data_IF_894466969523
#
_entry.id   IF_894466969523
#
_cell.length_a   1.000
_cell.length_b   1.000
_cell.length_c   1.000
_cell.angle_alpha   90.00
_cell.angle_beta   90.00
_cell.angle_gamma   90.00
#
_symmetry.space_group_name_H-M   'P 1'
#
loop_
_entity.id
_entity.type
_entity.pdbx_description
1 polymer ?
#
# COMPACT_ATOMS: atom_id res chain seq x y z
N UNK A 1 27.97 21.92 -12.36
CA UNK A 1 27.08 22.30 -13.65
C UNK A 1 26.27 22.10 -12.95
N UNK A 2 24.87 22.54 -12.46
CA UNK A 2 23.90 22.46 -11.66
C UNK A 2 22.75 21.77 -12.83
N UNK A 3 22.20 20.62 -12.76
CA UNK A 3 21.54 19.78 -13.93
C UNK A 3 20.08 20.36 -13.58
N UNK A 4 19.52 21.35 -14.73
CA UNK A 4 18.15 21.65 -14.17
C UNK A 4 17.42 20.47 -14.54
N UNK A 5 16.78 19.92 -13.42
CA UNK A 5 15.23 18.95 -14.04
C UNK A 5 14.19 19.39 -14.14
N UNK A 6 14.12 18.53 -14.99
CA UNK A 6 12.61 19.09 -16.50
C UNK A 6 11.68 18.81 -15.02
N UNK A 7 10.10 19.58 -14.93
CA UNK A 7 9.75 19.48 -14.67
C UNK A 7 8.76 18.12 -15.51
N UNK A 8 8.45 16.67 -14.52
CA UNK A 8 7.44 16.01 -15.04
C UNK A 8 6.47 16.14 -14.86
N UNK A 9 5.70 15.95 -16.43
CA UNK A 9 4.43 16.20 -16.98
C UNK A 9 3.54 15.07 -15.53
N UNK A 10 2.36 15.59 -15.23
CA UNK A 10 1.54 15.31 -14.33
C UNK A 10 0.51 14.02 -15.27
N UNK A 11 0.89 12.88 -14.94
CA UNK A 11 -0.31 11.85 -15.76
C UNK A 11 -1.81 12.48 -15.10
N UNK A 12 -2.88 12.12 -16.36
CA UNK A 12 -3.68 12.59 -16.19
C UNK A 12 -4.60 11.17 -15.39
N UNK A 13 -3.86 9.86 -15.76
CA UNK A 13 -4.42 9.08 -15.08
C UNK A 13 -4.68 8.94 -13.85
N UNK A 14 -3.37 9.46 -12.98
CA UNK A 14 -2.85 9.33 -11.69
C UNK A 14 -3.45 10.32 -10.61
N UNK A 15 -3.55 11.68 -11.91
CA UNK A 15 -4.98 12.56 -11.17
C UNK A 15 -6.41 11.84 -10.63
N UNK A 16 -6.67 11.12 -11.81
CA UNK A 16 -8.40 10.54 -12.36
C UNK A 16 -8.30 9.67 -11.00
N UNK A 17 -7.15 8.71 -10.21
CA UNK A 17 -6.95 7.84 -9.15
C UNK A 17 -7.26 8.72 -7.92
N UNK A 18 -6.31 9.85 -7.62
CA UNK A 18 -6.26 10.81 -6.78
C UNK A 18 -7.78 11.30 -6.69
N UNK A 19 -8.45 11.75 -7.45
CA UNK A 19 -9.92 11.70 -7.50
C UNK A 19 -10.89 11.20 -6.51
N UNK A 20 -10.34 9.50 -7.32
CA UNK A 20 -11.12 8.58 -6.38
C UNK A 20 -10.77 8.37 -5.17
N UNK A 21 -9.95 8.58 -4.90
CA UNK A 21 -9.59 8.42 -3.12
C UNK A 21 -9.77 9.55 -2.41
N UNK A 22 -10.03 10.50 -2.55
CA UNK A 22 -9.96 11.99 -2.02
C UNK A 22 -10.99 11.92 -1.10
N UNK A 23 -12.04 11.15 -1.55
CA UNK A 23 -13.31 11.56 -0.75
C UNK A 23 -13.88 10.25 0.11
N UNK A 24 -12.67 9.30 -0.35
CA UNK A 24 -13.46 7.86 0.07
C UNK A 24 -13.09 7.11 1.24
N UNK A 25 -14.55 7.08 2.31
CA UNK A 25 -14.76 6.91 3.61
C UNK A 25 -14.68 4.90 3.37
N UNK A 26 -13.64 4.48 4.08
CA UNK A 26 -13.32 3.17 4.18
C UNK A 26 -14.17 2.55 5.20
N UNK A 27 -15.03 1.37 4.39
CA UNK A 27 -16.03 0.55 5.09
C UNK A 27 -15.03 -0.20 6.15
N UNK A 28 -15.80 -0.76 7.54
CA UNK A 28 -15.22 -1.80 8.16
C UNK A 28 -14.22 -2.84 7.45
N UNK A 29 -14.68 -3.80 6.55
CA UNK A 29 -13.91 -4.66 5.64
C UNK A 29 -12.73 -4.09 5.49
N UNK A 30 -12.55 -2.82 4.65
CA UNK A 30 -11.62 -2.21 4.00
C UNK A 30 -10.89 -1.82 4.80
N UNK A 31 -11.41 -1.51 6.31
CA UNK A 31 -9.89 -1.09 7.47
C UNK A 31 -9.75 -1.87 7.75
N UNK A 32 -10.25 -3.58 7.96
CA UNK A 32 -9.80 -5.23 7.97
C UNK A 32 -8.14 -5.34 7.33
N UNK A 33 -9.24 -5.60 5.63
CA UNK A 33 -8.43 -5.63 4.33
C UNK A 33 -6.93 -4.66 4.62
N UNK A 34 -7.14 -3.33 5.22
CA UNK A 34 -5.91 -2.18 5.54
C UNK A 34 -4.67 -2.95 6.67
N UNK A 35 -5.43 -3.25 7.50
CA UNK A 35 -4.43 -3.63 8.28
C UNK A 35 -3.83 -4.89 8.47
N UNK A 36 -4.42 -5.73 7.48
CA UNK A 36 -3.98 -6.97 7.25
C UNK A 36 -2.84 -7.01 6.23
N UNK A 37 -2.98 -6.23 5.18
CA UNK A 37 -2.23 -5.63 4.19
C UNK A 37 -0.53 -4.74 5.14
N UNK A 38 -1.01 -3.98 6.25
CA UNK A 38 -0.16 -3.24 7.08
C UNK A 38 0.82 -4.62 7.63
N UNK A 39 -0.06 -5.22 8.57
CA UNK A 39 0.59 -6.45 9.75
C UNK A 39 1.41 -7.36 8.46
N UNK A 40 1.20 -7.91 7.47
CA UNK A 40 2.17 -8.75 6.75
C UNK A 40 3.47 -7.98 6.16
N UNK A 41 2.94 -6.57 5.77
CA UNK A 41 4.21 -5.94 5.09
C UNK A 41 5.53 -5.79 6.60
N UNK A 42 4.93 -5.35 7.36
CA UNK A 42 5.75 -5.12 8.63
C UNK A 42 6.66 -6.85 8.94
N UNK A 43 5.83 -7.95 9.08
CA UNK A 43 6.37 -9.12 9.05
C UNK A 43 7.84 -9.26 7.94
N UNK A 44 7.04 -9.30 6.79
CA UNK A 44 8.19 -9.03 5.97
C UNK A 44 9.27 -8.47 5.87
N UNK A 45 9.13 -7.20 6.25
CA UNK A 45 9.78 -6.12 6.69
C UNK A 45 10.95 -6.88 7.86
N UNK A 46 10.17 -7.25 9.29
CA UNK A 46 11.11 -7.75 10.60
C UNK A 46 12.11 -9.26 9.84
N UNK A 47 11.36 -9.71 9.11
CA UNK A 47 11.90 -11.36 8.26
C UNK A 47 11.76 -11.75 6.91
N UNK A 48 13.12 -10.61 6.36
CA UNK A 48 13.36 -10.90 4.28
C UNK A 48 12.96 -11.76 4.10
N UNK A 49 13.37 -13.33 4.80
CA UNK A 49 13.36 -14.41 4.13
C UNK A 49 12.15 -14.91 4.02
N UNK A 50 10.83 -14.41 4.83
CA UNK A 50 9.56 -14.85 4.89
C UNK A 50 9.18 -14.40 3.49
N UNK A 51 8.53 -15.70 3.36
CA UNK A 51 7.55 -15.58 1.90
C UNK A 51 6.38 -15.06 2.13
N UNK A 52 6.07 -14.55 0.80
CA UNK A 52 4.19 -13.67 1.46
C UNK A 52 3.45 -14.91 1.39
N UNK A 53 3.69 -15.70 1.35
CA UNK A 53 2.46 -16.90 1.47
C UNK A 53 2.69 -17.01 2.94
N UNK A 54 3.71 -17.30 3.74
CA UNK A 54 3.77 -17.84 4.98
C UNK A 54 3.41 -16.36 5.99
N UNK A 55 3.73 -15.15 5.17
CA UNK A 55 3.17 -13.99 6.09
C UNK A 55 1.71 -13.72 6.30
N UNK A 56 1.09 -14.24 4.53
CA UNK A 56 -0.62 -14.15 4.60
C UNK A 56 -0.86 -15.24 5.19
N UNK A 57 -0.51 -15.71 5.69
CA UNK A 57 -1.14 -17.10 6.39
C UNK A 57 -1.11 -16.90 7.90
N UNK A 58 0.01 -16.22 8.41
CA UNK A 58 0.50 -15.61 9.91
C UNK A 58 -0.54 -14.61 10.04
N UNK A 59 -1.10 -13.48 9.31
CA UNK A 59 -1.60 -12.22 9.41
C UNK A 59 -3.31 -13.20 9.72
N UNK A 60 -3.68 -13.92 8.86
CA UNK A 60 -5.17 -14.29 8.51
C UNK A 60 -5.24 -15.03 9.70
N UNK A 61 -4.32 -16.06 10.13
CA UNK A 61 -4.42 -16.81 11.48
C UNK A 61 -5.06 -15.90 12.74
N UNK A 62 -4.24 -14.98 12.99
CA UNK A 62 -4.21 -13.95 13.88
C UNK A 62 -5.49 -12.76 14.21
N UNK A 63 -6.36 -12.82 13.05
CA UNK A 63 -7.31 -11.65 12.77
C UNK A 63 -8.80 -12.41 13.16
#
# INVERSE_FOLDING_TARGET
>A
MAQIIKPIPTKPELLALLAKAKDHVMTAEEKSEQRISWVRGELMMQFPEMTLEEADRRVREAA
#
